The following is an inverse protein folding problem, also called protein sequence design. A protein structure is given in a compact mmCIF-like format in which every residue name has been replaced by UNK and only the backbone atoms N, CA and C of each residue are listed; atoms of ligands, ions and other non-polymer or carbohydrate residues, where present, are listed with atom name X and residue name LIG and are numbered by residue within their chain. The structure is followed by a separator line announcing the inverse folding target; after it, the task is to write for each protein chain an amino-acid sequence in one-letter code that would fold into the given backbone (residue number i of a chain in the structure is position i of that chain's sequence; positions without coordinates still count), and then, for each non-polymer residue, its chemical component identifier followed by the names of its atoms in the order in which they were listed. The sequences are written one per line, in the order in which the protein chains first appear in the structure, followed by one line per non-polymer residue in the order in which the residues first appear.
data_IF_994980193472
#
_entry.id   IF_994980193472
#
_cell.length_a   1.000
_cell.length_b   1.000
_cell.length_c   1.000
_cell.angle_alpha   90.00
_cell.angle_beta   90.00
_cell.angle_gamma   90.00
#
_symmetry.space_group_name_H-M   'P 1'
#
loop_
_entity.id
_entity.type
_entity.pdbx_description
1 polymer ?
#
# COMPACT_ATOMS: atom_id res chain seq x y z
N UNK A 1 -11.67 -11.95 -2.80
CA UNK A 1 -10.25 -12.58 -2.08
C UNK A 1 -10.49 -12.22 -0.82
N UNK A 2 -10.25 -11.11 -0.10
CA UNK A 2 -9.94 -10.81 1.49
C UNK A 2 -11.38 -11.67 2.29
N UNK A 3 -12.59 -11.77 1.35
CA UNK A 3 -13.46 -12.89 1.48
C UNK A 3 -13.10 -14.09 1.74
N UNK A 4 -12.41 -14.78 1.03
CA UNK A 4 -12.30 -16.39 1.15
C UNK A 4 -11.10 -16.03 2.16
N UNK A 5 -10.18 -15.30 2.32
CA UNK A 5 -9.01 -14.79 3.17
C UNK A 5 -9.65 -15.55 4.83
N UNK A 6 -10.30 -14.05 4.83
CA UNK A 6 -11.22 -14.31 6.26
C UNK A 6 -12.01 -15.42 6.46
N UNK A 7 -12.19 -16.14 5.94
CA UNK A 7 -13.37 -17.52 6.25
C UNK A 7 -12.39 -18.54 6.50
N UNK A 8 -11.14 -18.47 5.87
CA UNK A 8 -10.28 -19.20 6.08
C UNK A 8 -8.97 -19.10 6.95
N UNK A 9 -9.03 -17.70 7.72
CA UNK A 9 -8.29 -17.68 9.25
C UNK A 9 -8.05 -18.53 10.13
N UNK A 10 -7.04 -18.87 10.76
CA UNK A 10 -7.02 -19.59 11.89
C UNK A 10 -7.46 -19.29 13.01
N UNK A 11 -8.42 -20.02 13.58
CA UNK A 11 -9.65 -19.89 14.58
C UNK A 11 -8.88 -18.72 15.65
N UNK A 12 -7.50 -18.73 16.16
CA UNK A 12 -7.12 -18.22 16.82
C UNK A 12 -7.00 -16.39 16.75
N UNK A 13 -6.98 -16.09 15.20
CA UNK A 13 -7.13 -14.71 15.26
C UNK A 13 -8.17 -14.37 15.08
N UNK A 14 -9.44 -15.85 14.69
CA UNK A 14 -10.95 -15.10 15.12
C UNK A 14 -11.17 -14.90 16.76
N UNK A 15 -10.50 -15.10 17.58
CA UNK A 15 -10.77 -14.99 19.19
C UNK A 15 -10.68 -13.89 19.31
N UNK A 16 -9.08 -13.27 18.94
CA UNK A 16 -8.58 -11.94 19.23
C UNK A 16 -9.08 -10.38 18.31
N UNK A 17 -9.61 -10.67 16.93
CA UNK A 17 -9.80 -10.16 15.71
C UNK A 17 -11.06 -9.19 16.57
N UNK A 18 -10.91 -8.10 15.91
CA UNK A 18 -12.27 -6.76 16.37
C UNK A 18 -12.32 -6.15 14.50
N UNK A 19 -13.72 -5.90 13.89
CA UNK A 19 -14.81 -6.66 14.72
C UNK A 19 -15.69 -7.93 14.15
N UNK A 20 -15.88 -8.77 14.33
CA UNK A 20 -16.35 -9.90 14.08
C UNK A 20 -16.46 -10.16 12.54
N UNK A 21 -16.39 -11.53 12.19
CA UNK A 21 -16.37 -11.83 10.64
C UNK A 21 -17.92 -11.08 10.03
N UNK A 22 -19.33 -11.48 10.50
CA UNK A 22 -20.24 -11.26 9.75
C UNK A 22 -20.09 -9.60 9.61
N UNK A 23 -19.77 -8.68 10.46
CA UNK A 23 -19.13 -7.30 10.16
C UNK A 23 -18.81 -7.01 9.26
N UNK A 24 -17.03 -7.30 9.00
CA UNK A 24 -16.31 -7.40 7.68
C UNK A 24 -16.67 -8.15 6.76
N UNK A 25 -18.02 -9.24 6.61
CA UNK A 25 -18.13 -9.78 5.29
C UNK A 25 -19.62 -8.69 4.41
N UNK A 26 -20.59 -7.43 5.72
CA UNK A 26 -21.09 -6.81 4.90
C UNK A 26 -20.58 -6.17 3.53
N UNK A 27 -21.71 -5.91 3.16
CA UNK A 27 -21.61 -5.51 1.35
C UNK A 27 -21.56 -4.44 1.62
N UNK A 28 -22.62 -3.95 2.09
CA UNK A 28 -22.90 -1.94 1.95
C UNK A 28 -22.26 -1.12 2.96
N UNK A 29 -21.56 -0.28 2.34
CA UNK A 29 -20.51 0.45 2.67
C UNK A 29 -20.46 1.71 3.99
N UNK A 30 -21.71 1.86 4.16
CA UNK A 30 -22.33 2.77 4.78
C UNK A 30 -22.67 2.13 6.24
N UNK A 31 -23.49 1.14 6.30
CA UNK A 31 -24.11 0.34 7.11
C UNK A 31 -22.57 -0.44 7.98
N UNK A 32 -21.75 -0.61 6.96
CA UNK A 32 -20.43 -1.12 7.68
C UNK A 32 -19.63 -1.03 8.53
N UNK A 33 -19.28 0.43 8.24
CA UNK A 33 -18.77 1.43 8.99
C UNK A 33 -19.49 1.85 9.95
N UNK A 34 -20.70 1.67 10.07
CA UNK A 34 -21.26 2.58 11.19
C UNK A 34 -21.57 0.75 12.61
N UNK A 35 -21.45 -0.38 11.71
CA UNK A 35 -21.59 -1.76 12.19
C UNK A 35 -19.87 -1.92 12.77
N UNK A 36 -18.98 -1.73 12.28
CA UNK A 36 -17.34 -1.03 12.44
C UNK A 36 -17.55 -0.45 13.39
N UNK A 37 -17.68 0.62 13.88
CA UNK A 37 -17.53 2.18 14.92
C UNK A 37 -18.25 1.27 16.01
N UNK A 38 -19.14 0.67 15.66
CA UNK A 38 -20.28 0.56 16.96
C UNK A 38 -19.64 -0.31 18.08
N UNK A 39 -19.41 -1.46 17.38
CA UNK A 39 -18.14 -2.76 17.58
C UNK A 39 -16.94 -2.53 18.19
N UNK A 40 -16.56 -1.86 18.03
CA UNK A 40 -15.02 -1.54 18.12
C UNK A 40 -14.13 -0.92 19.21
N UNK A 41 -15.53 0.74 18.94
CA UNK A 41 -14.82 2.00 20.12
C UNK A 41 -14.29 1.76 21.41
N UNK A 42 -15.00 0.73 22.10
CA UNK A 42 -15.42 0.74 23.36
C UNK A 42 -14.31 -0.71 23.65
N UNK A 43 -13.24 -1.21 22.66
CA UNK A 43 -12.34 -2.22 22.73
C UNK A 43 -11.20 -1.68 22.96
N UNK A 44 -10.32 -2.54 23.35
CA UNK A 44 -8.58 -2.43 23.35
C UNK A 44 -8.35 -2.85 22.32
N UNK A 45 -8.08 -2.22 21.02
CA UNK A 45 -7.71 -2.09 19.26
C UNK A 45 -6.11 -1.76 19.61
N UNK A 46 -4.69 -1.91 19.58
CA UNK A 46 -3.79 -2.31 19.62
C UNK A 46 -2.88 -1.94 18.32
N UNK A 47 -3.85 -2.61 17.19
CA UNK A 47 -3.08 -2.67 15.61
C UNK A 47 -4.44 -2.47 14.74
N UNK A 48 -3.73 -1.54 13.63
CA UNK A 48 -5.10 -1.66 12.52
C UNK A 48 -4.29 -2.45 11.20
N UNK A 49 -5.63 -2.16 10.77
CA UNK A 49 -4.78 -2.75 8.80
C UNK A 49 -5.73 -2.91 7.86
N UNK A 50 -5.40 -2.32 6.84
CA UNK A 50 -6.32 -1.75 5.84
C UNK A 50 -5.37 -0.63 5.04
N UNK A 51 -6.46 -0.15 3.90
CA UNK A 51 -6.03 0.80 2.82
C UNK A 51 -6.26 2.16 3.59
N UNK A 52 -4.99 3.30 3.56
CA UNK A 52 -4.84 4.35 4.01
C UNK A 52 -6.10 5.40 4.11
N UNK A 53 -6.43 5.24 2.97
CA UNK A 53 -7.77 6.25 2.07
C UNK A 53 -9.31 5.78 3.05
N UNK A 54 -9.18 4.49 3.07
CA UNK A 54 -10.64 3.77 3.75
C UNK A 54 -10.06 3.47 5.56
N UNK A 55 -9.18 3.55 5.56
CA UNK A 55 -8.93 3.62 7.15
C UNK A 55 -9.28 5.31 7.97
N UNK A 56 -8.83 6.20 7.04
CA UNK A 56 -9.15 7.33 7.59
C UNK A 56 -10.76 7.59 7.71
N UNK A 57 -11.13 7.33 6.71
CA UNK A 57 -12.78 7.47 6.39
C UNK A 57 -13.07 6.65 8.57
N UNK A 58 -12.75 5.49 8.18
CA UNK A 58 -13.40 4.82 9.99
C UNK A 58 -12.83 5.55 11.24
N UNK A 59 -11.29 6.08 11.00
CA UNK A 59 -11.06 7.11 12.29
C UNK A 59 -11.53 8.16 12.39
N UNK A 60 -11.99 8.79 11.23
CA UNK A 60 -13.27 9.78 11.57
C UNK A 60 -14.64 9.53 12.15
N UNK A 61 -14.75 8.67 11.45
CA UNK A 61 -16.21 8.13 11.88
C UNK A 61 -16.50 7.59 13.44
N UNK A 62 -15.09 6.81 14.09
CA UNK A 62 -15.06 6.06 15.59
C UNK A 62 -14.32 7.78 16.12
N UNK A 63 -13.55 8.75 16.10
CA UNK A 63 -13.74 10.10 16.70
C UNK A 63 -15.02 10.72 16.55
N UNK A 64 -15.70 10.97 15.47
CA UNK A 64 -16.86 11.53 15.24
C UNK A 64 -17.76 10.55 16.80
N UNK A 65 -18.18 9.69 16.67
CA UNK A 65 -18.70 8.53 17.68
C UNK A 65 -18.25 9.21 18.99
N UNK A 66 -17.33 8.92 19.37
CA UNK A 66 -16.45 9.06 21.07
C UNK A 66 -16.81 10.90 21.23
N UNK A 67 -16.72 11.43 20.46
CA UNK A 67 -16.32 12.92 20.59
C UNK A 67 -15.01 13.32 21.05
N UNK A 68 -14.03 12.25 20.81
CA UNK A 68 -12.62 12.36 21.28
C UNK A 68 -11.77 13.41 20.12
N UNK A 69 -10.89 14.26 20.18
CA UNK A 69 -9.94 14.37 19.10
C UNK A 69 -9.11 14.12 18.74
N UNK A 70 -8.17 12.62 19.35
CA UNK A 70 -7.32 12.06 18.82
C UNK A 70 -7.90 10.43 19.04
N UNK A 71 -7.27 9.43 18.21
CA UNK A 71 -7.16 8.58 18.27
C UNK A 71 -6.58 7.55 19.61
N UNK A 72 -5.78 7.94 19.85
CA UNK A 72 -5.10 7.39 21.13
C UNK A 72 -5.87 8.02 22.71
N UNK A 73 -6.87 8.66 22.09
CA UNK A 73 -7.75 8.97 23.63
C UNK A 73 -9.11 8.02 23.52
N UNK A 74 -9.22 6.85 22.47
CA UNK A 74 -10.18 5.63 22.05
C UNK A 74 -9.61 4.84 22.49
N UNK A 75 -8.48 4.54 21.83
CA UNK A 75 -7.29 3.23 21.97
C UNK A 75 -6.01 3.55 22.26
N UNK A 76 -5.73 3.68 23.07
CA UNK A 76 -4.65 4.02 24.07
C UNK A 76 -3.49 2.86 23.87
N UNK A 77 -3.85 1.48 24.01
CA UNK A 77 -2.90 0.73 23.52
C UNK A 77 -2.35 0.62 22.08
N UNK A 78 -2.35 1.50 21.12
CA UNK A 78 -2.69 1.67 19.38
C UNK A 78 -1.62 1.31 19.37
N UNK A 79 -0.85 0.58 18.57
CA UNK A 79 1.09 0.60 18.55
C UNK A 79 1.22 0.79 16.91
N UNK A 80 0.41 -0.03 15.76
CA UNK A 80 0.87 -0.19 14.53
C UNK A 80 -0.52 -0.16 13.81
N UNK A 81 -0.27 0.36 12.83
CA UNK A 81 -1.12 0.31 11.82
C UNK A 81 -0.09 -0.57 10.19
N UNK A 82 -0.87 -1.63 9.70
CA UNK A 82 -0.36 -2.43 9.14
C UNK A 82 -0.75 -1.86 7.46
N UNK A 83 -0.63 -1.23 6.45
CA UNK A 83 -1.27 -0.39 5.46
C UNK A 83 -0.45 -1.00 4.11
N UNK A 84 -1.55 -0.66 3.16
CA UNK A 84 -1.14 -1.35 1.42
C UNK A 84 -2.10 -1.13 0.62
N UNK A 85 -1.84 -1.17 -0.83
CA UNK A 85 -2.89 -1.50 -1.93
C UNK A 85 -2.49 -0.22 -2.51
N UNK A 86 -2.26 1.00 -1.45
CA UNK A 86 -1.48 2.25 -1.97
C UNK A 86 -0.74 3.26 -1.58
N UNK A 87 -0.11 3.69 -2.22
CA UNK A 87 1.05 4.96 -1.04
C UNK A 87 0.84 5.73 0.14
N UNK A 88 0.89 5.36 0.94
CA UNK A 88 0.94 6.01 2.46
C UNK A 88 1.23 7.67 2.38
N UNK A 89 2.41 7.91 1.66
CA UNK A 89 3.09 9.22 2.10
C UNK A 89 1.74 10.40 2.04
N UNK A 90 1.23 10.44 0.61
CA UNK A 90 0.02 11.50 0.80
C UNK A 90 -0.89 11.75 2.30
N UNK A 91 -1.02 10.45 3.03
CA UNK A 91 -1.92 10.56 4.12
C UNK A 91 -0.83 10.86 5.32
N UNK A 92 0.21 10.23 5.13
CA UNK A 92 0.68 10.01 6.43
C UNK A 92 0.55 11.78 7.64
N UNK A 93 0.97 12.60 7.15
CA UNK A 93 0.48 13.95 8.30
C UNK A 93 -0.88 13.93 8.84
N UNK A 94 -2.22 13.56 7.68
CA UNK A 94 -3.16 13.22 8.56
C UNK A 94 -3.60 12.12 9.33
N UNK A 95 -2.43 11.21 9.60
CA UNK A 95 -2.62 10.20 10.48
C UNK A 95 -1.38 10.33 11.69
N UNK A 96 -0.51 11.09 11.20
CA UNK A 96 0.19 11.92 12.66
C UNK A 96 -0.74 12.69 13.50
N UNK A 97 -1.49 13.52 12.94
CA UNK A 97 -2.52 14.40 13.29
C UNK A 97 -3.66 14.07 14.31
N UNK A 98 -3.95 12.70 13.53
CA UNK A 98 -5.49 11.82 14.59
C UNK A 98 -4.76 11.14 15.39
N UNK A 99 -3.33 10.58 15.48
CA UNK A 99 -2.67 9.68 15.96
C UNK A 99 -1.65 10.27 16.30
N UNK A 100 -1.52 11.38 17.55
CA UNK A 100 -0.49 12.03 18.17
C UNK A 100 0.94 11.28 18.98
N UNK A 101 1.52 10.05 18.49
CA UNK A 101 1.87 9.44 19.74
C UNK A 101 3.58 8.90 18.56
N UNK A 102 4.45 9.26 19.97
CA UNK A 102 5.80 8.65 18.85
C UNK A 102 5.89 6.83 19.42
N UNK A 103 4.56 6.30 19.77
CA UNK A 103 5.26 4.22 19.77
C UNK A 103 4.28 3.97 18.48
N UNK A 104 3.58 5.06 17.78
CA UNK A 104 2.93 4.25 16.63
C UNK A 104 3.41 4.33 15.35
N UNK A 105 3.49 3.21 14.58
CA UNK A 105 4.31 2.41 13.71
C UNK A 105 3.65 2.37 12.28
N UNK A 106 3.58 2.77 11.10
CA UNK A 106 2.90 2.72 9.75
C UNK A 106 4.39 1.72 9.34
N UNK A 107 3.58 0.41 8.95
CA UNK A 107 4.03 -0.81 8.25
C UNK A 107 3.52 -1.10 7.35
N UNK A 108 4.28 -1.01 5.98
CA UNK A 108 3.60 -1.00 4.67
C UNK A 108 3.77 -3.11 4.46
N UNK A 109 2.72 -3.05 4.04
CA UNK A 109 2.72 -4.53 3.21
C UNK A 109 2.05 -4.62 1.77
N UNK A 110 2.78 -5.52 1.08
CA UNK A 110 2.65 -5.65 -0.32
C UNK A 110 1.79 -7.18 -0.52
N UNK A 111 0.49 -6.55 -0.85
CA UNK A 111 -0.04 -8.09 -1.15
C UNK A 111 -1.22 -7.58 -2.43
N UNK A 112 -1.40 -8.83 -2.82
CA UNK A 112 -2.26 -8.55 -4.05
C UNK A 112 -3.51 -10.05 -3.96
N UNK A 113 -4.21 -9.81 -4.77
CA UNK A 113 -4.92 -11.30 -5.36
C UNK A 113 -4.14 -12.24 -5.70
N UNK A 114 -3.03 -12.48 -6.22
CA UNK A 114 -1.96 -13.51 -6.63
C UNK A 114 -0.93 -13.65 -5.82
N UNK A 115 -0.62 -13.08 -4.49
CA UNK A 115 0.18 -13.28 -3.58
C UNK A 115 0.22 -12.25 -2.28
N UNK A 116 1.46 -12.45 -1.70
CA UNK A 116 2.11 -11.80 -0.76
C UNK A 116 3.56 -11.32 -0.81
N UNK A 117 3.93 -10.42 -1.36
CA UNK A 117 5.35 -10.21 -1.86
C UNK A 117 6.52 -10.06 -1.12
N UNK A 118 5.60 -8.87 -0.01
CA UNK A 118 7.14 -8.30 0.50
C UNK A 118 6.50 -7.53 1.88
N UNK A 119 6.90 -7.06 3.42
CA UNK A 119 6.61 -6.92 4.43
C UNK A 119 7.59 -5.97 4.89
N UNK A 120 7.45 -4.36 5.60
CA UNK A 120 7.99 -3.51 6.21
C UNK A 120 8.80 -4.56 7.85
N UNK A 121 9.53 -4.35 7.50
CA UNK A 121 10.05 -5.56 8.93
C UNK A 121 10.93 -4.64 9.74
N UNK A 122 11.23 -2.89 9.43
CA UNK A 122 11.81 -2.45 10.00
C UNK A 122 11.27 -0.73 9.63
N UNK A 123 11.01 -0.27 11.08
CA UNK A 123 9.81 0.87 10.93
C UNK A 123 10.98 2.42 10.35
N UNK A 124 12.27 2.20 10.40
CA UNK A 124 13.01 3.37 9.87
C UNK A 124 13.32 3.34 8.62
N UNK A 125 13.43 2.14 7.91
CA UNK A 125 13.22 1.75 6.42
C UNK A 125 12.07 1.83 5.81
N UNK A 126 11.92 2.30 5.05
CA UNK A 126 10.82 2.58 4.43
C UNK A 126 10.55 1.08 3.02
N UNK A 127 11.93 0.73 2.80
CA UNK A 127 11.93 -0.57 2.05
C UNK A 127 10.98 -1.79 2.02
N UNK A 128 10.56 -3.05 1.83
CA UNK A 128 9.68 -3.88 1.99
C UNK A 128 11.04 -5.16 1.57
N UNK A 129 10.64 -6.30 2.85
CA UNK A 129 11.31 -7.26 2.73
C UNK A 129 10.40 -8.66 2.27
N UNK A 130 11.45 -8.93 0.57
CA UNK A 130 11.03 -9.84 -0.05
C UNK A 130 10.69 -11.17 0.61
N UNK A 131 9.37 -11.80 0.44
CA UNK A 131 8.72 -13.72 0.54
C UNK A 131 9.06 -14.09 -0.60
N UNK A 132 10.61 -14.71 -0.43
CA UNK A 132 10.70 -15.39 -1.76
C UNK A 132 10.04 -16.90 -1.75
N UNK A 133 10.29 -17.27 0.13
CA UNK A 133 9.29 -18.74 0.54
C UNK A 133 8.03 -18.63 0.84
N UNK A 134 7.01 -17.81 0.51
CA UNK A 134 5.75 -18.26 0.38
C UNK A 134 5.34 -18.98 -1.12
N UNK A 135 6.08 -19.73 -1.78
CA UNK A 135 5.67 -20.65 -2.78
C UNK A 135 5.41 -19.27 -4.12
N UNK A 136 5.99 -18.66 -4.16
CA UNK A 136 6.34 -17.47 -5.60
C UNK A 136 7.72 -17.47 -5.78
N UNK A 137 7.32 -17.80 -7.11
CA UNK A 137 8.88 -17.57 -8.34
C UNK A 137 8.88 -16.50 -9.25
N UNK A 138 9.73 -15.83 -8.49
CA UNK A 138 9.92 -14.49 -8.95
C UNK A 138 11.11 -14.20 -10.40
N UNK A 139 10.71 -13.48 -11.46
CA UNK A 139 11.49 -13.57 -11.98
C UNK A 139 11.15 -11.49 -12.48
N UNK A 140 12.22 -10.94 -13.35
CA UNK A 140 12.28 -9.29 -13.01
C UNK A 140 13.12 -8.97 -14.87
N UNK A 141 11.45 -8.62 -15.41
CA UNK A 141 11.94 -7.61 -16.47
C UNK A 141 12.51 -5.71 -16.29
N UNK A 142 13.53 -5.76 -16.54
CA UNK A 142 14.15 -4.20 -16.64
C UNK A 142 13.07 -3.64 -17.23
N UNK A 143 12.51 -2.12 -16.42
CA UNK A 143 11.25 -1.01 -17.45
C UNK A 143 11.96 -0.85 -18.66
N UNK A 144 13.36 -0.65 -19.14
CA UNK A 144 13.04 -0.61 -20.61
C UNK A 144 13.47 -1.56 -21.74
N UNK A 145 13.11 -2.41 -21.30
CA UNK A 145 12.31 -3.75 -21.90
C UNK A 145 10.84 -3.96 -21.76
N UNK A 146 10.48 -3.27 -21.04
CA UNK A 146 8.77 -4.17 -20.67
C UNK A 146 8.47 -3.27 -22.34
N UNK A 147 7.04 -4.39 -22.78
CA UNK A 147 6.71 -4.10 -23.87
C UNK A 147 7.53 -5.05 -24.94
N UNK A 148 9.01 -5.20 -25.01
CA UNK A 148 9.54 -5.76 -26.19
C UNK A 148 9.23 -7.01 -26.36
N UNK A 149 9.03 -7.91 -27.58
CA UNK A 149 8.31 -8.54 -28.04
C UNK A 149 9.44 -9.87 -27.09
N UNK A 150 10.70 -9.91 -27.10
CA UNK A 150 11.70 -10.54 -26.01
C UNK A 150 12.08 -9.79 -24.89
N UNK A 151 11.42 -9.61 -24.30
CA UNK A 151 12.27 -8.79 -22.94
C UNK A 151 13.23 -9.77 -22.36
N UNK A 152 14.17 -8.98 -22.35
CA UNK A 152 15.68 -9.90 -20.96
C UNK A 152 14.58 -10.21 -19.58
N UNK A 153 14.83 -11.38 -19.06
CA UNK A 153 13.92 -11.71 -18.20
C UNK A 153 14.92 -12.31 -16.90
N UNK A 154 15.22 -11.44 -15.40
CA UNK A 154 16.49 -11.85 -15.03
C UNK A 154 15.79 -12.83 -13.53
N UNK A 155 16.51 -13.74 -13.22
CA UNK A 155 15.73 -14.17 -11.75
C UNK A 155 16.11 -13.66 -10.59
N UNK A 156 15.79 -13.41 -9.52
CA UNK A 156 15.95 -12.77 -8.35
C UNK A 156 17.81 -12.57 -8.02
N UNK A 157 18.65 -13.44 -8.25
CA UNK A 157 20.11 -13.66 -7.89
C UNK A 157 20.47 -12.05 -9.02
N UNK A 158 20.16 -11.80 -9.81
CA UNK A 158 21.03 -11.22 -11.12
C UNK A 158 19.68 -10.00 -11.02
N UNK A 159 19.21 -9.10 -9.91
CA UNK A 159 18.61 -7.97 -10.21
C UNK A 159 20.06 -7.36 -9.72
N UNK A 160 20.04 -5.64 -9.52
CA UNK A 160 20.51 -4.59 -9.62
C UNK A 160 19.87 -3.82 -8.50
N UNK A 161 20.64 -3.12 -7.11
CA UNK A 161 19.90 -2.13 -6.52
C UNK A 161 19.94 -0.85 -7.76
N UNK A 162 18.90 -0.07 -6.85
CA UNK A 162 18.66 1.30 -7.19
C UNK A 162 18.01 0.81 -9.11
N UNK A 163 17.70 -0.32 -9.80
CA UNK A 163 17.29 -0.29 -10.97
C UNK A 163 16.20 -0.28 -10.52
N UNK A 164 14.77 0.05 -11.80
CA UNK A 164 13.39 -0.61 -11.84
C UNK A 164 12.95 -1.87 -12.64
N UNK A 165 12.21 -2.80 -11.88
CA UNK A 165 11.44 -4.14 -12.87
C UNK A 165 10.17 -4.42 -12.93
N UNK A 166 10.03 -4.70 -14.08
CA UNK A 166 8.65 -4.94 -13.46
C UNK A 166 8.44 -6.76 -13.33
N UNK A 167 7.77 -6.71 -12.38
CA UNK A 167 7.71 -8.51 -11.68
C UNK A 167 7.04 -9.22 -12.39
N UNK A 168 7.62 -10.08 -12.38
CA UNK A 168 6.80 -11.66 -13.14
C UNK A 168 6.86 -12.41 -11.77
N UNK A 169 5.46 -13.18 -11.88
CA UNK A 169 5.86 -14.22 -10.86
C UNK A 169 5.03 -15.65 -11.56
N UNK A 170 5.54 -16.61 -11.07
CA UNK A 170 4.82 -18.27 -11.38
C UNK A 170 4.39 -18.72 -9.87
N UNK A 171 2.97 -19.27 -9.64
CA UNK A 171 2.89 -19.57 -8.16
C UNK A 171 2.24 -21.16 -8.41
N UNK A 172 2.43 -21.63 -7.62
CA UNK A 172 1.67 -22.78 -7.17
C UNK A 172 0.14 -23.03 -6.98
N UNK A 173 -0.67 -21.75 -6.80
CA UNK A 173 -2.03 -21.27 -7.69
C UNK A 173 -2.67 -21.61 -8.99
N UNK A 174 -1.46 -21.68 -9.94
CA UNK A 174 -1.19 -21.86 -11.05
C UNK A 174 -0.80 -20.28 -12.54
N UNK A 175 -0.54 -19.79 -11.76
CA UNK A 175 0.04 -18.66 -12.44
C UNK A 175 1.27 -19.39 -12.74
N UNK A 176 1.34 -18.71 -14.30
CA UNK A 176 2.84 -19.07 -14.85
C UNK A 176 3.22 -17.65 -15.47
N UNK A 177 4.68 -17.37 -15.15
CA UNK A 177 5.13 -16.23 -16.06
C UNK A 177 4.32 -14.74 -15.91
N UNK A 178 3.52 -14.89 -14.83
CA UNK A 178 2.46 -13.73 -15.07
C UNK A 178 2.69 -12.47 -14.48
N UNK A 179 2.79 -11.26 -15.40
CA UNK A 179 3.21 -10.15 -15.19
C UNK A 179 2.25 -9.38 -14.60
N UNK A 180 2.62 -8.89 -12.98
CA UNK A 180 1.37 -8.69 -12.55
C UNK A 180 1.27 -7.28 -12.38
N UNK A 181 2.28 -6.49 -13.18
CA UNK A 181 1.63 -4.89 -13.85
C UNK A 181 2.40 -3.97 -12.39
N UNK A 182 3.12 -4.09 -11.60
CA UNK A 182 3.31 -3.49 -10.73
C UNK A 182 4.91 -3.37 -10.87
N UNK A 183 5.32 -2.65 -10.48
CA UNK A 183 6.98 -1.93 -10.75
C UNK A 183 7.61 -1.76 -9.13
N UNK A 184 8.71 -2.96 -9.10
CA UNK A 184 9.75 -2.56 -8.15
C UNK A 184 10.95 -2.13 -7.92
N UNK A 185 11.65 -1.28 -7.54
CA UNK A 185 13.25 -0.98 -7.37
C UNK A 185 13.89 -1.32 -6.20
N UNK A 186 14.79 -2.12 -6.14
CA UNK A 186 15.44 -2.82 -5.26
C UNK A 186 16.58 -1.98 -4.55
N UNK A 187 16.35 -2.12 -3.14
CA UNK A 187 16.97 -0.64 -2.28
C UNK A 187 18.09 -2.02 -1.34
N UNK A 188 18.13 -3.26 -1.33
CA UNK A 188 19.16 -4.06 -0.87
C UNK A 188 19.04 -5.54 -1.56
N UNK A 189 20.05 -6.19 -1.68
CA UNK A 189 20.45 -7.30 -2.18
C UNK A 189 20.59 -8.60 -1.13
N UNK A 190 21.17 -8.40 0.08
CA UNK A 190 20.94 -8.82 1.01
C UNK A 190 20.84 -8.50 2.53
N UNK A 191 19.62 -8.94 3.04
CA UNK A 191 18.45 -9.32 2.09
C UNK A 191 17.25 -8.92 1.14
N UNK A 192 17.25 -9.90 0.00
CA UNK A 192 16.79 -8.76 -0.86
C UNK A 192 15.09 -7.68 -0.38
N UNK A 193 15.82 -6.49 -0.55
CA UNK A 193 14.42 -5.46 0.21
C UNK A 193 13.91 -4.43 -0.88
N UNK A 194 13.13 -3.99 -1.26
CA UNK A 194 12.50 -3.37 -2.64
C UNK A 194 11.50 -2.37 -2.17
N UNK A 195 11.25 -1.20 -2.83
CA UNK A 195 10.46 -0.16 -2.95
C UNK A 195 9.09 -0.60 -4.05
N UNK A 196 8.15 -0.34 -3.89
CA UNK A 196 6.82 -0.26 -4.69
C UNK A 196 7.19 0.92 -5.80
N UNK A 197 7.27 0.65 -7.19
CA UNK A 197 7.59 2.18 -8.03
C UNK A 197 6.93 2.57 -8.57
N UNK A 198 5.54 2.03 -8.84
CA UNK A 198 4.65 2.14 -9.93
C UNK A 198 3.83 0.49 -10.56
N UNK A 199 3.69 1.49 -11.66
CA UNK A 199 2.70 0.08 -12.15
C UNK A 199 3.52 0.31 -13.80
N UNK A 200 3.31 -0.78 -14.29
CA UNK A 200 3.69 -1.01 -16.27
C UNK A 200 2.97 -0.26 -16.73
N UNK A 201 2.23 0.31 -16.67
CA UNK A 201 0.92 1.01 -17.57
C UNK A 201 0.60 2.18 -17.18
N UNK A 202 1.18 2.58 -15.99
CA UNK A 202 0.48 3.85 -15.24
C UNK A 202 1.83 4.73 -14.93
N UNK A 203 3.01 4.99 -15.66
CA UNK A 203 3.95 6.15 -15.82
C UNK A 203 3.16 7.04 -16.67
N UNK A 204 3.52 8.17 -16.96
CA UNK A 204 3.21 9.26 -17.84
C UNK A 204 4.48 9.45 -18.17
N UNK A 205 4.86 8.97 -19.71
CA UNK A 205 5.74 9.12 -20.21
C UNK A 205 5.52 10.70 -21.55
N UNK A 206 6.05 11.90 -21.02
CA UNK A 206 5.93 12.96 -21.70
C UNK A 206 7.30 13.61 -21.96
N UNK A 207 7.73 14.00 -22.95
CA UNK A 207 8.92 14.27 -23.85
C UNK A 207 9.92 13.71 -23.18
N UNK A 208 10.13 11.91 -23.27
CA UNK A 208 11.22 11.18 -22.82
C UNK A 208 11.71 11.64 -21.66
N UNK A 209 10.95 11.86 -20.55
CA UNK A 209 10.84 11.45 -19.21
C UNK A 209 9.74 10.67 -18.59
N UNK A 210 10.02 9.60 -17.77
CA UNK A 210 9.19 8.93 -17.19
C UNK A 210 8.69 9.19 -15.86
N UNK A 211 7.73 10.12 -15.88
CA UNK A 211 7.02 9.97 -14.53
C UNK A 211 6.81 9.14 -13.59
N UNK A 212 7.12 8.42 -12.83
CA UNK A 212 6.54 7.12 -11.98
C UNK A 212 5.46 7.68 -11.31
N UNK A 213 4.32 6.68 -10.65
CA UNK A 213 3.66 6.97 -9.42
C UNK A 213 4.26 7.78 -8.22
N UNK A 214 5.04 7.37 -8.05
CA UNK A 214 5.81 7.25 -6.90
C UNK A 214 6.33 9.02 -7.11
N UNK A 215 6.92 9.41 -8.12
CA UNK A 215 7.32 10.63 -8.31
C UNK A 215 6.00 11.42 -8.12
N UNK A 216 4.80 11.28 -8.19
CA UNK A 216 3.54 11.70 -7.86
C UNK A 216 3.23 12.44 -6.92
N UNK A 217 3.20 10.84 -5.85
CA UNK A 217 3.28 10.48 -4.65
C UNK A 217 3.69 11.44 -3.83
N UNK A 218 5.13 11.69 -3.83
CA UNK A 218 5.97 12.64 -3.23
C UNK A 218 6.03 13.46 -3.14
N UNK A 219 5.83 14.17 -4.43
CA UNK A 219 5.26 15.66 -5.01
C UNK A 219 4.49 16.10 -4.26
N UNK A 220 3.14 15.43 -4.20
CA UNK A 220 1.66 15.69 -3.47
C UNK A 220 2.61 15.72 -2.05
N UNK A 221 3.09 14.81 -1.42
CA UNK A 221 3.08 14.77 0.13
C UNK A 221 4.05 16.05 0.67
N UNK A 222 4.75 16.40 -0.29
CA UNK A 222 5.75 17.71 -0.18
C UNK A 222 4.99 19.10 -0.23
N UNK A 223 3.98 18.82 -1.17
CA UNK A 223 3.04 20.27 -1.43
C UNK A 223 1.96 20.07 -0.49
N UNK A 224 1.42 19.08 0.19
CA UNK A 224 0.61 19.27 1.40
C UNK A 224 1.26 19.49 2.25
N UNK A 225 2.52 19.00 3.27
CA UNK A 225 3.46 19.61 3.84
C UNK A 225 3.70 21.23 3.91
N UNK A 226 4.00 21.91 2.40
CA UNK A 226 4.41 23.32 2.62
C UNK A 226 2.93 24.12 2.50
N UNK A 227 1.55 23.24 2.08
CA UNK A 227 0.76 24.74 1.95
C UNK A 227 -0.35 23.86 3.02
N UNK A 228 0.01 23.18 3.56
CA UNK A 228 -1.27 22.68 4.73
C UNK A 228 -2.86 21.83 4.44
N UNK A 229 -2.68 21.26 2.95
CA UNK A 229 -3.37 21.01 2.34
C UNK A 229 -3.73 19.59 2.55
N UNK A 230 -5.19 18.94 2.42
CA UNK A 230 -5.40 17.00 2.70
C UNK A 230 -5.80 16.84 1.54
N UNK A 231 -5.02 16.07 0.99
CA UNK A 231 -5.37 15.05 0.04
C UNK A 231 -6.58 13.98 0.16
N UNK A 232 -7.51 13.67 -0.64
CA UNK A 232 -8.19 12.56 -0.21
C UNK A 232 -8.16 11.17 -1.53
N UNK A 233 -7.84 11.66 -2.64
CA UNK A 233 -7.51 10.73 -3.85
C UNK A 233 -7.24 11.85 -4.87
N UNK A 234 -6.08 11.69 -5.37
CA UNK A 234 -6.06 12.70 -7.31
C UNK A 234 -6.06 11.37 -8.24
N UNK A 235 -5.66 12.19 -9.45
CA UNK A 235 -5.24 11.62 -10.67
C UNK A 235 -4.55 12.46 -11.29
N UNK A 236 -4.13 11.93 -11.86
CA UNK A 236 -2.47 12.35 -12.62
C UNK A 236 -2.64 12.17 -14.40
N UNK A 237 -2.49 13.20 -15.26
CA UNK A 237 -2.75 13.04 -17.10
C UNK A 237 -1.84 14.17 -17.45
N UNK A 238 -1.08 13.12 -18.35
CA UNK A 238 -0.65 14.75 -19.37
C UNK A 238 -0.97 15.37 -20.05
N UNK A 239 -1.12 16.63 -19.94
CA UNK A 239 -1.12 17.46 -20.78
C UNK A 239 -0.42 17.73 -22.15
N UNK A 240 -1.20 17.47 -23.43
CA UNK A 240 -0.27 17.31 -24.48
C UNK A 240 -0.76 18.81 -25.53
N UNK A 241 0.34 19.17 -25.67
CA UNK A 241 0.12 20.47 -26.22
C UNK A 241 -0.26 20.56 -28.16
N UNK A 242 -1.45 21.03 -27.56
CA UNK A 242 -2.19 21.49 -28.77
C UNK A 242 -1.55 22.34 -29.97
N UNK A 243 -0.85 23.16 -29.86
CA UNK A 243 -0.10 25.15 -30.35
C UNK A 243 1.02 25.88 -29.93
N UNK A 244 1.79 25.11 -28.75
CA UNK A 244 2.47 25.76 -28.24
C UNK A 244 3.84 24.91 -27.82
N UNK A 245 5.30 25.13 -27.75
CA UNK A 245 5.86 24.38 -27.36
C UNK A 245 6.31 24.45 -25.83
N UNK A 246 5.41 24.39 -24.72
CA UNK A 246 5.57 24.66 -23.51
C UNK A 246 4.82 23.62 -23.04
N UNK A 247 5.24 23.06 -21.75
CA UNK A 247 4.66 21.36 -21.02
C UNK A 247 4.29 22.44 -19.75
N UNK A 248 3.09 22.16 -19.29
CA UNK A 248 2.81 22.57 -18.33
C UNK A 248 2.09 21.32 -17.27
#
# INVERSE_FOLDING_TARGET
LSAVLLQNLNPLVNLIRVPKKPIILMDEWESKIKAIVENTWNKDVNSLSGVPSWMLVLIKAVLKKTGREYLTDVWPNLEVFFHGGISFEPYREQYKTLIPSNKMHYMETYNASEGFFGLQDDPTDPSLLMMPDYGIFYEFIPMNEVGSAHPTVLPLESVETGKSYAMVITTSGGLWRYQIGDTVRFTSLFPHKFVISGRTKHFINAFGEELMVDNADKAIAMTCLRTGAKVKEYTAAPLFMLDKAKGR
#
